data_IF_177274178822
#
_entry.id   IF_177274178822
#
_cell.length_a   1.000
_cell.length_b   1.000
_cell.length_c   1.000
_cell.angle_alpha   90.00
_cell.angle_beta   90.00
_cell.angle_gamma   90.00
#
_symmetry.space_group_name_H-M   'P 1'
#
loop_
_entity.id
_entity.type
_entity.pdbx_description
1 polymer ?
#
# COMPACT_ATOMS: atom_id res chain seq x y z
N UNK A 1 -6.63 -8.26 -21.21
CA UNK A 1 -5.50 -7.46 -21.17
C UNK A 1 -4.33 -8.21 -22.48
N UNK A 2 -3.67 -7.33 -23.19
CA UNK A 2 -2.80 -7.16 -24.38
C UNK A 2 -1.47 -7.74 -23.27
N UNK A 3 -0.77 -9.02 -24.30
CA UNK A 3 0.22 -9.76 -24.16
C UNK A 3 1.59 -9.05 -24.14
N UNK A 4 1.77 -7.77 -24.45
CA UNK A 4 2.90 -7.12 -24.59
C UNK A 4 2.68 -5.86 -22.98
N UNK A 5 1.60 -5.90 -22.40
CA UNK A 5 1.96 -5.09 -20.94
C UNK A 5 2.89 -6.32 -19.92
N UNK A 6 3.62 -5.58 -19.38
CA UNK A 6 4.74 -5.79 -18.52
C UNK A 6 4.52 -5.19 -17.13
N UNK A 7 4.41 -3.99 -17.04
CA UNK A 7 3.90 -3.11 -15.98
C UNK A 7 2.56 -2.21 -16.23
N UNK A 8 1.98 -1.84 -15.22
CA UNK A 8 0.73 -1.05 -14.61
C UNK A 8 1.69 -0.02 -13.53
N UNK A 9 1.58 1.25 -14.16
CA UNK A 9 1.81 2.13 -13.02
C UNK A 9 0.55 3.22 -13.15
N UNK A 10 0.48 3.57 -11.94
CA UNK A 10 -0.62 4.34 -11.24
C UNK A 10 -0.16 5.46 -10.29
N UNK A 11 -0.72 6.33 -10.80
CA UNK A 11 -0.36 7.85 -9.82
C UNK A 11 -1.45 8.63 -9.32
N UNK A 12 -1.80 9.13 -8.03
CA UNK A 12 -2.98 9.78 -7.85
C UNK A 12 -3.01 10.87 -6.96
N UNK A 13 -3.77 11.92 -6.33
CA UNK A 13 -4.05 12.45 -5.67
C UNK A 13 -5.58 12.96 -4.98
N UNK A 14 -5.15 12.68 -3.49
CA UNK A 14 -6.29 12.18 -2.60
C UNK A 14 -6.87 13.57 -1.88
N UNK A 15 -7.64 14.48 -2.09
CA UNK A 15 -7.79 15.73 -1.14
C UNK A 15 -8.74 14.99 0.34
N UNK A 16 -8.02 15.00 1.43
CA UNK A 16 -8.99 14.91 2.21
C UNK A 16 -9.24 16.12 3.34
N UNK A 17 -10.47 15.93 3.79
CA UNK A 17 -11.05 16.50 5.26
C UNK A 17 -9.91 16.44 6.30
N UNK A 18 -10.06 17.06 7.04
CA UNK A 18 -9.77 16.91 8.94
C UNK A 18 -9.56 15.08 9.57
N UNK A 19 -8.18 14.82 9.32
CA UNK A 19 -8.11 13.86 9.12
C UNK A 19 -6.43 13.05 10.05
N UNK A 20 -6.46 12.05 10.31
CA UNK A 20 -4.96 11.25 10.70
C UNK A 20 -4.83 10.54 10.20
N UNK A 21 -4.62 10.16 8.97
CA UNK A 21 -4.31 8.68 8.19
C UNK A 21 -2.98 7.84 8.82
N UNK A 22 -2.26 8.40 9.44
CA UNK A 22 -1.55 7.37 9.64
C UNK A 22 -0.31 8.18 10.93
N UNK A 23 -0.62 7.99 12.20
CA UNK A 23 -0.41 8.16 13.49
C UNK A 23 1.32 7.73 13.57
N UNK A 24 2.00 8.47 14.06
CA UNK A 24 3.24 8.41 14.26
C UNK A 24 3.71 7.96 16.21
N UNK A 25 4.93 8.40 16.50
CA UNK A 25 4.77 7.84 18.01
C UNK A 25 4.97 8.99 18.29
N UNK A 26 3.70 9.51 19.35
CA UNK A 26 3.83 10.66 19.88
C UNK A 26 4.31 10.64 21.52
N UNK A 27 4.62 11.88 21.99
CA UNK A 27 5.31 12.21 23.60
C UNK A 27 4.11 12.46 24.29
N UNK A 28 4.25 11.20 24.78
CA UNK A 28 3.48 11.71 26.59
C UNK A 28 1.54 11.45 26.26
N UNK A 29 0.77 12.31 25.89
CA UNK A 29 -0.21 12.17 26.20
C UNK A 29 -0.90 12.60 24.48
N UNK A 30 -0.17 12.94 23.19
CA UNK A 30 -0.44 13.10 21.93
C UNK A 30 0.24 12.13 21.17
N UNK A 31 -1.17 12.32 20.23
CA UNK A 31 -0.44 11.28 19.18
C UNK A 31 -0.58 11.81 18.15
N UNK A 32 0.63 11.78 17.15
CA UNK A 32 0.98 12.40 16.19
C UNK A 32 0.56 12.18 15.12
N UNK A 33 0.81 12.95 13.67
CA UNK A 33 0.87 12.84 12.72
C UNK A 33 2.38 12.51 12.01
N UNK A 34 2.38 11.10 11.20
CA UNK A 34 3.97 11.23 10.67
C UNK A 34 4.17 12.55 9.76
N UNK A 35 5.26 12.65 10.05
CA UNK A 35 5.51 14.15 9.01
C UNK A 35 7.01 13.82 8.44
N UNK A 36 7.42 14.65 7.49
CA UNK A 36 8.76 14.91 6.82
C UNK A 36 8.87 16.27 6.58
N UNK A 37 10.57 16.55 6.19
CA UNK A 37 10.50 17.77 6.06
C UNK A 37 11.48 17.93 4.66
N UNK A 38 10.87 18.90 4.28
CA UNK A 38 11.32 19.75 2.97
C UNK A 38 11.19 21.18 2.79
N UNK A 39 12.49 21.87 2.64
CA UNK A 39 12.42 22.98 2.77
C UNK A 39 12.49 24.02 3.87
N UNK A 40 12.74 23.01 4.88
CA UNK A 40 12.52 23.75 6.69
C UNK A 40 11.03 23.49 6.58
N UNK A 41 9.99 23.57 5.93
CA UNK A 41 8.57 23.09 6.41
C UNK A 41 8.43 21.68 6.63
N UNK A 42 7.39 21.06 7.77
CA UNK A 42 6.94 20.15 7.79
C UNK A 42 5.62 19.90 6.59
N UNK A 43 5.36 18.53 6.39
CA UNK A 43 4.42 17.62 5.41
C UNK A 43 4.46 16.54 6.05
N UNK A 44 2.70 15.91 6.21
CA UNK A 44 2.51 15.10 6.74
C UNK A 44 2.43 13.62 5.58
N UNK A 45 2.71 12.73 5.89
CA UNK A 45 2.92 11.21 5.28
C UNK A 45 2.14 10.25 5.75
N UNK A 46 1.77 9.40 4.89
CA UNK A 46 1.02 8.03 5.34
C UNK A 46 2.54 6.92 4.88
N UNK A 47 2.67 5.97 5.34
CA UNK A 47 3.55 5.26 5.52
C UNK A 47 3.91 4.38 4.41
N UNK A 48 4.67 3.88 3.37
CA UNK A 48 4.08 2.75 2.60
C UNK A 48 3.70 1.47 2.89
N UNK A 49 3.53 1.02 4.34
CA UNK A 49 3.33 0.16 4.88
C UNK A 49 2.12 0.16 5.28
N UNK A 50 1.43 1.60 5.62
CA UNK A 50 0.27 1.76 6.08
C UNK A 50 -0.74 1.71 5.00
N UNK A 51 -0.25 2.78 3.86
CA UNK A 51 -0.80 2.35 2.33
C UNK A 51 -1.15 1.13 2.12
N UNK A 52 -0.37 0.34 1.98
CA UNK A 52 -0.29 -1.31 1.22
C UNK A 52 -1.06 -1.97 2.27
N UNK A 53 -1.38 -1.71 3.61
CA UNK A 53 -2.15 -2.35 4.70
C UNK A 53 -3.56 -1.78 4.21
N UNK A 54 -3.73 -0.80 3.92
CA UNK A 54 -5.35 -0.24 3.20
C UNK A 54 -5.58 -0.60 2.04
N UNK A 55 -4.67 -0.92 1.07
CA UNK A 55 -5.18 -1.36 -0.27
C UNK A 55 -5.23 -3.16 -0.09
N UNK A 56 -4.59 -3.60 1.01
CA UNK A 56 -5.00 -5.33 0.96
C UNK A 56 -6.32 -4.78 1.86
N UNK A 57 -6.59 -4.41 2.85
CA UNK A 57 -8.01 -4.22 3.46
C UNK A 57 -9.20 -3.80 2.53
N UNK A 58 -8.76 -3.08 1.46
CA UNK A 58 -10.07 -2.39 0.51
C UNK A 58 -9.81 -4.16 -0.34
N UNK A 59 -8.87 -5.06 -0.47
CA UNK A 59 -9.06 -6.58 -1.40
C UNK A 59 -10.23 -7.31 -0.55
N UNK A 60 -9.64 -7.51 0.51
CA UNK A 60 -10.29 -8.26 1.66
C UNK A 60 -11.69 -8.39 1.69
N UNK A 61 -11.88 -7.01 1.90
CA UNK A 61 -13.46 -6.87 1.94
C UNK A 61 -14.18 -6.97 0.75
N UNK A 62 -13.58 -6.98 -0.61
CA UNK A 62 -14.06 -7.72 -1.67
C UNK A 62 -14.20 -8.98 -2.21
N UNK A 63 -13.62 -10.11 -1.54
CA UNK A 63 -13.29 -11.07 -1.49
C UNK A 63 -14.61 -11.80 -1.60
N UNK A 64 -14.58 -12.71 -2.97
CA UNK A 64 -15.33 -14.01 -3.34
C UNK A 64 -15.61 -14.77 -2.31
N UNK A 65 -16.12 -15.87 -2.35
CA UNK A 65 -16.45 -17.05 -1.54
C UNK A 65 -15.61 -18.10 -1.44
N UNK A 66 -14.37 -18.16 -2.48
CA UNK A 66 -13.39 -18.97 -3.27
C UNK A 66 -12.46 -18.13 -2.92
N UNK A 67 -12.16 -16.80 -2.69
CA UNK A 67 -11.05 -16.49 -2.93
C UNK A 67 -10.03 -16.17 -1.10
N UNK A 68 -8.97 -16.34 -1.38
CA UNK A 68 -8.30 -16.18 0.15
C UNK A 68 -7.09 -15.62 0.00
N UNK A 69 -7.17 -14.73 1.06
CA UNK A 69 -6.13 -13.68 2.09
C UNK A 69 -5.65 -14.04 3.00
N UNK A 70 -4.32 -14.57 3.07
CA UNK A 70 -3.90 -15.16 4.70
C UNK A 70 -3.49 -14.13 5.56
N UNK A 71 -3.70 -13.64 6.91
CA UNK A 71 -3.45 -12.74 7.77
C UNK A 71 -2.14 -13.66 7.82
N UNK A 72 -0.96 -12.82 8.49
CA UNK A 72 0.02 -12.67 9.40
C UNK A 72 -0.26 -13.60 10.49
N UNK A 73 0.87 -14.42 10.76
CA UNK A 73 0.93 -14.38 12.56
C UNK A 73 1.62 -13.25 13.34
N UNK A 74 2.10 -13.77 14.99
CA UNK A 74 2.99 -12.82 15.41
C UNK A 74 4.09 -12.10 15.33
N UNK A 75 4.86 -13.36 14.21
CA UNK A 75 5.73 -12.74 13.58
C UNK A 75 5.94 -11.82 12.20
N UNK A 76 4.88 -11.68 11.80
CA UNK A 76 4.62 -11.28 10.81
C UNK A 76 4.52 -12.03 9.73
N UNK A 77 4.87 -13.49 9.49
CA UNK A 77 5.23 -14.32 9.10
C UNK A 77 3.24 -14.72 8.08
N UNK A 78 3.40 -15.14 6.28
CA UNK A 78 2.37 -15.38 5.93
C UNK A 78 1.49 -16.92 7.06
N UNK A 79 0.72 -17.16 7.34
CA UNK A 79 -0.08 -18.58 7.76
C UNK A 79 -0.53 -19.24 6.66
N UNK A 80 -0.56 -18.82 5.53
CA UNK A 80 -0.49 -19.67 4.15
C UNK A 80 0.69 -20.43 3.61
N UNK A 81 2.23 -20.05 4.85
CA UNK A 81 3.44 -20.20 4.66
C UNK A 81 3.87 -19.97 2.80
N UNK A 82 3.11 -18.93 2.53
CA UNK A 82 3.55 -18.25 1.22
C UNK A 82 3.01 -19.43 0.29
N UNK A 83 1.60 -19.28 0.25
CA UNK A 83 1.18 -20.50 -1.02
C UNK A 83 0.71 -19.36 -1.73
N UNK A 84 1.63 -18.72 -3.00
CA UNK A 84 0.85 -17.78 -4.04
C UNK A 84 -0.54 -18.53 -5.12
N UNK A 85 -0.02 -19.55 -5.00
CA UNK A 85 -1.68 -20.27 -5.50
C UNK A 85 -3.21 -20.15 -5.34
N UNK A 86 -2.68 -20.55 -4.10
CA UNK A 86 -4.38 -19.59 -3.23
C UNK A 86 -4.24 -18.48 -2.67
N UNK A 87 -3.61 -18.00 -2.02
CA UNK A 87 -3.38 -16.79 -1.41
C UNK A 87 -2.78 -15.73 -2.16
N UNK A 88 -4.65 -14.61 -2.37
CA UNK A 88 -4.19 -13.44 -3.14
C UNK A 88 -2.94 -12.13 -2.53
N UNK A 89 -3.07 -12.10 -1.03
CA UNK A 89 -2.18 -11.40 -0.39
C UNK A 89 -0.53 -12.04 -0.98
N UNK A 90 -0.33 -13.23 -0.61
CA UNK A 90 1.27 -13.76 -0.73
C UNK A 90 1.86 -13.63 -2.43
N UNK A 91 0.47 -13.82 -3.21
CA UNK A 91 1.20 -13.56 -4.70
C UNK A 91 1.50 -11.95 -4.96
N UNK A 92 -0.21 -11.23 -4.53
CA UNK A 92 0.73 -9.80 -5.26
C UNK A 92 1.62 -8.37 -4.00
N UNK A 93 1.46 -9.05 -2.88
CA UNK A 93 2.13 -8.32 -1.92
C UNK A 93 3.16 -8.79 -1.40
N UNK A 94 4.33 -9.96 -1.69
CA UNK A 94 4.98 -11.13 -1.09
C UNK A 94 5.04 -11.11 0.17
N UNK A 95 6.06 -11.67 0.89
CA UNK A 95 6.28 -12.40 1.98
C UNK A 95 7.88 -12.57 2.06
N UNK A 96 7.86 -12.88 3.70
CA UNK A 96 9.38 -13.38 4.46
C UNK A 96 8.66 -14.70 5.11
N UNK A 97 9.07 -15.75 4.89
CA UNK A 97 8.42 -16.80 6.03
C UNK A 97 9.63 -17.73 6.46
N UNK A 98 9.74 -18.54 7.34
CA UNK A 98 10.74 -19.79 7.63
C UNK A 98 9.74 -20.58 7.54
N UNK A 99 10.22 -22.06 6.62
CA UNK A 99 9.61 -22.99 6.50
C UNK A 99 10.48 -23.97 7.07
N UNK A 100 9.48 -25.00 7.08
CA UNK A 100 10.47 -26.44 7.66
C UNK A 100 10.57 -27.11 6.31
N UNK A 101 11.83 -27.83 6.53
CA UNK A 101 12.14 -28.98 5.33
C UNK A 101 10.96 -29.78 5.14
N UNK A 102 10.68 -30.59 3.67
CA UNK A 102 9.90 -31.43 3.57
C UNK A 102 8.20 -30.23 2.95
N UNK A 103 8.27 -29.34 3.58
CA UNK A 103 6.71 -28.66 3.48
C UNK A 103 6.51 -28.61 1.88
N UNK A 104 5.54 -28.68 1.62
CA UNK A 104 5.34 -28.86 0.26
C UNK A 104 4.37 -27.33 -0.40
N UNK A 105 5.10 -26.77 -0.88
CA UNK A 105 4.48 -25.70 -1.45
C UNK A 105 4.42 -25.12 -3.26
N UNK A 106 3.71 -24.57 -3.83
CA UNK A 106 4.05 -23.99 -5.13
C UNK A 106 5.54 -23.93 -5.41
N UNK A 107 6.05 -24.31 -6.15
CA UNK A 107 7.61 -24.59 -6.21
C UNK A 107 8.54 -25.42 -6.10
N UNK A 108 8.17 -26.44 -4.96
CA UNK A 108 8.71 -27.17 -3.80
C UNK A 108 7.62 -28.32 -3.59
N UNK A 109 7.04 -29.21 -5.49
CA UNK A 109 6.60 -30.40 -5.11
C UNK A 109 6.88 -31.59 -4.08
N UNK A 110 8.61 -31.60 -4.01
CA UNK A 110 8.91 -32.79 -3.51
C UNK A 110 9.33 -32.17 -2.02
N UNK A 111 9.16 -31.07 -1.84
CA UNK A 111 9.17 -30.51 -0.09
C UNK A 111 10.02 -29.49 -0.75
N UNK A 112 9.68 -28.29 0.46
CA UNK A 112 11.03 -27.43 0.58
C UNK A 112 12.09 -27.44 1.45
N UNK A 113 13.70 -27.36 0.92
CA UNK A 113 14.62 -27.48 1.66
C UNK A 113 14.89 -27.11 3.29
N UNK A 114 13.89 -26.27 3.34
CA UNK A 114 13.86 -25.76 4.93
C UNK A 114 14.69 -24.33 4.66
N UNK A 115 14.27 -23.19 6.05
CA UNK A 115 15.30 -21.87 6.18
C UNK A 115 14.26 -21.13 5.16
N UNK A 116 14.75 -20.05 4.84
CA UNK A 116 14.10 -18.45 4.85
C UNK A 116 13.21 -19.15 3.17
N UNK A 117 11.90 -18.86 3.05
CA UNK A 117 11.13 -18.79 1.83
C UNK A 117 10.98 -17.08 1.68
N UNK A 118 10.48 -16.60 0.35
CA UNK A 118 10.65 -15.32 -0.02
C UNK A 118 10.02 -15.01 -1.18
N UNK A 119 9.40 -13.82 -1.29
CA UNK A 119 8.88 -13.30 -2.67
C UNK A 119 8.74 -11.87 -2.67
N UNK A 120 9.68 -11.44 -4.10
CA UNK A 120 9.60 -10.02 -4.19
C UNK A 120 7.59 -9.59 -4.49
N UNK A 121 7.72 -8.82 -3.95
CA UNK A 121 6.02 -7.91 -4.10
C UNK A 121 6.26 -7.47 -5.57
N UNK A 122 5.05 -8.10 -6.24
CA UNK A 122 4.46 -7.80 -7.50
C UNK A 122 3.87 -6.14 -7.35
N UNK A 123 3.49 -5.76 -6.54
CA UNK A 123 2.47 -4.47 -6.77
C UNK A 123 3.29 -3.89 -5.20
N UNK A 124 4.03 -2.95 -5.49
CA UNK A 124 5.05 -2.05 -5.02
C UNK A 124 3.81 -0.55 -4.74
N UNK A 125 4.24 -0.25 -3.70
CA UNK A 125 3.11 1.11 -3.11
C UNK A 125 4.00 2.05 -2.73
N UNK A 126 4.12 3.39 -3.21
CA UNK A 126 4.42 4.53 -2.79
C UNK A 126 4.16 4.54 -1.35
N UNK A 127 4.50 5.76 -0.32
CA UNK A 127 4.12 6.32 0.87
C UNK A 127 3.07 7.50 -0.02
N UNK A 128 2.35 8.01 0.97
CA UNK A 128 1.01 9.11 0.11
C UNK A 128 1.91 10.14 0.90
N UNK A 129 2.06 11.32 0.16
CA UNK A 129 2.87 12.57 0.63
C UNK A 129 2.22 13.39 0.38
N UNK A 130 1.90 14.23 1.86
CA UNK A 130 1.43 15.14 1.64
C UNK A 130 2.10 16.67 0.99
N UNK A 131 0.91 17.25 -0.01
CA UNK A 131 1.90 18.11 -0.47
C UNK A 131 1.32 19.57 0.31
N UNK A 132 0.81 20.28 0.90
CA UNK A 132 0.49 21.40 1.98
C UNK A 132 1.27 21.27 2.90
N UNK A 133 2.03 22.16 3.34
CA UNK A 133 2.61 22.65 4.47
C UNK A 133 1.62 22.01 6.02
N UNK A 134 2.38 21.57 7.08
CA UNK A 134 1.58 21.27 7.88
C UNK A 134 0.64 21.98 8.80
N UNK A 135 1.98 23.20 9.53
CA UNK A 135 1.38 24.01 10.02
C UNK A 135 0.48 25.03 9.77
N UNK A 136 0.37 24.90 8.00
CA UNK A 136 -0.90 25.79 7.76
C UNK A 136 -1.93 25.11 7.70
N UNK A 137 -2.17 23.96 7.75
CA UNK A 137 -3.05 23.05 7.22
C UNK A 137 -3.72 22.24 8.69
N UNK A 138 -3.14 22.40 9.90
CA UNK A 138 -3.37 21.43 11.11
C UNK A 138 -4.04 22.02 12.54
N UNK A 139 -4.47 21.38 13.32
CA UNK A 139 -5.12 21.42 14.51
C UNK A 139 -4.49 20.59 15.41
N UNK A 140 -4.62 20.67 16.48
CA UNK A 140 -5.03 19.52 17.96
C UNK A 140 -6.33 19.60 18.20
N UNK A 141 -6.57 18.03 18.52
CA UNK A 141 -7.70 18.19 18.72
C UNK A 141 -7.72 16.93 20.29
N UNK A 142 -9.02 17.02 21.32
CA UNK A 142 -8.96 16.10 21.93
C UNK A 142 -9.49 14.72 21.88
N UNK A 143 -9.24 13.71 22.37
CA UNK A 143 -9.81 12.24 22.15
C UNK A 143 -10.19 12.13 23.63
N UNK A 144 -11.25 11.26 24.00
CA UNK A 144 -11.37 10.47 25.46
C UNK A 144 -11.64 9.45 24.80
N UNK A 145 -10.57 8.36 26.19
CA UNK A 145 -10.36 7.18 26.06
C UNK A 145 -11.03 6.95 27.24
N UNK A 146 -11.49 5.15 27.20
CA UNK A 146 -12.16 4.66 28.43
C UNK A 146 -11.22 3.75 28.59
N UNK A 147 -10.65 3.56 29.72
CA UNK A 147 -9.86 2.18 30.68
C UNK A 147 -10.96 1.30 30.53
N UNK A 148 -10.02 -0.28 30.30
CA UNK A 148 -10.92 -1.23 30.73
C UNK A 148 -11.17 -1.06 32.27
N UNK A 149 -12.18 -1.89 32.71
CA UNK A 149 -12.48 -1.38 34.25
C UNK A 149 -11.90 -2.46 35.41
N UNK A 150 -10.92 -3.22 34.36
CA UNK A 150 -10.17 -4.11 35.52
C UNK A 150 -8.83 -3.08 36.30
N UNK A 151 -8.94 -2.03 36.23
CA UNK A 151 -7.60 -1.39 36.03
C UNK A 151 -8.19 -0.08 37.32
N UNK A 152 -9.85 -0.26 37.14
CA UNK A 152 -10.00 1.17 37.43
C UNK A 152 -10.37 1.29 39.52
N UNK A 153 -9.21 1.49 40.30
CA UNK A 153 -9.89 2.56 41.53
C UNK A 153 -10.74 3.66 41.40
N UNK A 154 -10.44 4.20 40.28
CA UNK A 154 -10.19 5.79 39.73
C UNK A 154 -10.80 5.67 38.16
N UNK A 155 -12.77 6.12 38.15
CA UNK A 155 -13.21 6.17 36.90
C UNK A 155 -12.25 7.44 35.80
N UNK A 156 -11.16 7.21 35.83
CA UNK A 156 -10.61 8.93 35.18
C UNK A 156 -10.70 8.50 33.38
N UNK A 157 -10.88 8.97 32.73
CA UNK A 157 -10.79 8.86 31.24
C UNK A 157 -9.56 9.65 30.65
N UNK A 158 -8.80 8.80 29.75
CA UNK A 158 -7.57 9.18 29.51
C UNK A 158 -8.31 10.17 28.64
N UNK A 159 -7.58 11.64 28.61
CA UNK A 159 -7.59 12.53 27.21
C UNK A 159 -6.57 12.73 26.38
N UNK A 160 -6.25 11.90 25.10
CA UNK A 160 -5.18 12.15 24.26
C UNK A 160 -5.24 13.45 23.19
N UNK A 161 -4.23 14.01 23.14
CA UNK A 161 -4.42 15.19 22.48
C UNK A 161 -4.00 14.82 20.77
N UNK A 162 -4.60 14.67 19.68
CA UNK A 162 -4.67 14.14 18.68
C UNK A 162 -4.11 15.30 17.65
N UNK A 163 -3.23 15.25 16.84
CA UNK A 163 -2.93 16.27 15.91
C UNK A 163 -4.04 15.65 14.61
N UNK A 164 -4.59 16.57 13.61
CA UNK A 164 -5.22 16.11 12.60
C UNK A 164 -5.36 17.32 11.80
N UNK A 165 -4.96 17.06 10.63
CA UNK A 165 -4.96 18.14 9.50
C UNK A 165 -5.69 17.61 8.02
N UNK A 166 -5.89 18.74 7.60
CA UNK A 166 -6.56 18.52 6.22
C UNK A 166 -5.08 18.61 5.02
N UNK A 167 -5.13 17.80 4.21
CA UNK A 167 -4.29 17.92 3.03
C UNK A 167 -4.48 17.45 1.74
N UNK A 168 -3.52 17.91 0.45
CA UNK A 168 -3.82 16.96 -0.54
C UNK A 168 -2.67 15.45 -0.64
N UNK A 169 -2.76 14.47 -0.79
CA UNK A 169 -1.65 13.40 -1.15
C UNK A 169 -1.61 13.28 -2.46
N UNK A 170 -0.27 13.16 -2.98
CA UNK A 170 0.00 12.24 -3.74
C UNK A 170 0.47 10.62 -3.40
N UNK A 171 -0.11 9.79 -3.71
CA UNK A 171 0.09 8.71 -3.70
C UNK A 171 -0.20 7.95 -5.02
N UNK A 172 1.10 6.58 -5.18
CA UNK A 172 1.31 5.88 -5.81
C UNK A 172 1.41 4.18 -5.69
N UNK A 173 1.24 3.69 -6.81
CA UNK A 173 1.12 2.21 -7.10
C UNK A 173 2.07 1.92 -8.40
N UNK A 174 2.70 0.91 -8.56
CA UNK A 174 2.89 0.02 -9.38
C UNK A 174 3.06 -1.59 -9.29
N UNK A 175 2.51 -2.23 -10.93
CA UNK A 175 2.47 -3.46 -10.71
C UNK A 175 3.18 -4.62 -11.70
N UNK A 176 4.01 -5.20 -11.23
CA UNK A 176 5.22 -5.93 -12.09
C UNK A 176 4.17 -7.41 -12.59
N UNK A 177 3.54 -7.06 -13.78
CA UNK A 177 3.14 -7.62 -14.29
C UNK A 177 3.62 -9.32 -14.69
N UNK A 178 4.56 -9.16 -14.95
CA UNK A 178 5.69 -10.34 -15.19
C UNK A 178 6.03 -11.26 -14.20
N UNK A 179 5.78 -10.96 -12.76
CA UNK A 179 5.68 -11.61 -11.69
C UNK A 179 4.15 -12.44 -11.03
N UNK A 180 3.47 -11.82 -11.74
CA UNK A 180 2.15 -11.90 -10.67
C UNK A 180 1.86 -13.21 -11.15
N UNK A 181 1.49 -14.37 -10.09
CA UNK A 181 0.81 -15.36 -10.52
C UNK A 181 1.82 -16.73 -11.12
N UNK A 182 3.18 -16.30 -10.79
CA UNK A 182 4.77 -16.70 -11.18
C UNK A 182 5.48 -16.65 -9.78
N UNK A 183 6.29 -17.92 -10.03
CA UNK A 183 7.84 -17.86 -8.99
C UNK A 183 8.88 -17.57 -9.88
N UNK A 184 9.93 -17.17 -8.78
CA UNK A 184 11.39 -17.01 -9.50
C UNK A 184 12.00 -18.17 -9.44
N UNK A 185 12.57 -18.73 -10.21
CA UNK A 185 12.99 -20.05 -10.60
C UNK A 185 14.79 -19.26 -10.61
N UNK A 186 16.08 -19.59 -9.49
CA UNK A 186 16.95 -19.55 -9.74
C UNK A 186 18.38 -20.59 -9.84
N UNK A 187 17.64 -21.78 -10.20
CA UNK A 187 18.93 -23.03 -10.16
C UNK A 187 19.17 -23.42 -11.38
N UNK A 188 18.70 -22.32 -12.57
CA UNK A 188 19.59 -22.22 -13.75
C UNK A 188 20.93 -20.84 -14.10
N UNK A 189 21.29 -20.97 -14.83
CA UNK A 189 22.10 -19.76 -15.13
C UNK A 189 21.44 -18.57 -15.37
N UNK A 190 20.06 -18.16 -15.55
CA UNK A 190 19.22 -17.63 -15.56
C UNK A 190 18.16 -17.57 -15.06
N UNK A 191 17.87 -16.34 -14.60
CA UNK A 191 16.27 -16.07 -13.84
C UNK A 191 15.11 -16.67 -14.93
N UNK A 192 14.25 -17.71 -14.52
CA UNK A 192 12.97 -17.84 -15.28
C UNK A 192 11.98 -17.64 -14.19
N UNK A 193 11.02 -17.53 -14.75
CA UNK A 193 9.42 -17.58 -14.00
C UNK A 193 8.32 -18.54 -14.49
N UNK A 194 8.50 -19.48 -13.41
CA UNK A 194 7.76 -20.48 -13.76
C UNK A 194 6.08 -20.22 -13.55
N UNK A 195 5.19 -19.70 -14.59
CA UNK A 195 3.81 -19.43 -13.92
C UNK A 195 3.20 -21.24 -13.24
N UNK A 196 2.38 -20.60 -11.89
CA UNK A 196 1.94 -21.16 -11.18
C UNK A 196 0.12 -21.11 -10.94
N UNK A 197 -0.17 -19.69 -11.46
CA UNK A 197 -1.22 -19.15 -11.92
C UNK A 197 -1.89 -19.12 -13.08
N UNK A 198 -2.74 -19.79 -13.55
CA UNK A 198 -3.19 -18.98 -15.31
C UNK A 198 -3.91 -17.17 -15.35
N UNK A 199 -3.94 -17.51 -16.91
CA UNK A 199 -3.70 -15.91 -17.28
C UNK A 199 -5.01 -15.79 -16.58
N UNK A 200 -6.20 -16.07 -16.85
CA UNK A 200 -7.43 -15.77 -16.62
C UNK A 200 -7.45 -15.22 -15.11
N UNK A 201 -7.04 -15.70 -14.19
CA UNK A 201 -6.71 -15.52 -12.19
C UNK A 201 -5.48 -14.27 -11.91
N UNK A 202 -4.82 -14.26 -12.79
CA UNK A 202 -3.54 -13.53 -12.87
C UNK A 202 -4.50 -11.74 -13.23
N UNK A 203 -5.17 -12.31 -14.39
CA UNK A 203 -5.70 -10.85 -14.27
C UNK A 203 -6.57 -10.45 -13.50
N UNK A 204 -7.29 -11.35 -13.25
CA UNK A 204 -8.09 -11.33 -12.00
C UNK A 204 -7.70 -10.72 -10.42
N UNK A 205 -6.78 -11.22 -10.24
CA UNK A 205 -5.99 -10.14 -9.20
C UNK A 205 -5.36 -9.36 -9.45
N UNK A 206 -5.14 -8.53 -10.89
CA UNK A 206 -4.24 -7.40 -11.12
C UNK A 206 -5.93 -6.43 -11.21
N UNK A 207 -6.88 -6.59 -11.46
CA UNK A 207 -8.31 -6.02 -11.60
C UNK A 207 -8.37 -5.84 -9.94
N UNK A 208 -8.55 -6.83 -8.92
CA UNK A 208 -8.95 -6.20 -7.14
C UNK A 208 -7.81 -5.04 -7.21
N UNK A 209 -6.71 -5.38 -7.40
CA UNK A 209 -5.35 -4.53 -7.14
C UNK A 209 -6.11 -2.85 -7.35
N UNK A 210 -6.81 -2.94 -8.91
CA UNK A 210 -7.19 -1.34 -9.43
C UNK A 210 -7.99 -1.17 -9.03
N UNK A 211 -9.11 -2.11 -8.72
CA UNK A 211 -10.04 -1.87 -8.67
C UNK A 211 -10.11 -1.19 -6.29
N UNK A 212 -9.39 -1.70 -5.50
CA UNK A 212 -9.19 -1.40 -4.03
C UNK A 212 -8.71 -0.27 -3.60
N UNK A 213 -8.26 0.73 -4.97
CA UNK A 213 -8.07 2.36 -5.02
C UNK A 213 -9.40 2.74 -4.77
N UNK A 214 -10.46 2.59 -5.36
CA UNK A 214 -11.39 3.01 -5.03
C UNK A 214 -12.18 2.87 -4.56
N UNK A 215 -11.59 2.01 -3.20
CA UNK A 215 -12.57 1.40 -1.94
C UNK A 215 -11.76 1.61 -0.67
N UNK A 216 -10.86 2.23 -0.51
CA UNK A 216 -9.77 2.76 0.31
C UNK A 216 -10.67 3.29 1.69
N UNK A 217 -10.54 2.32 2.77
CA UNK A 217 -11.64 2.76 3.41
C UNK A 217 -11.13 2.21 4.80
N UNK A 218 -10.02 1.61 5.14
CA UNK A 218 -9.25 1.05 6.66
C UNK A 218 -8.59 1.85 6.99
N UNK A 219 -8.41 2.91 6.89
CA UNK A 219 -6.98 4.38 7.51
C UNK A 219 -7.59 4.51 8.74
N UNK A 220 -6.37 5.38 9.85
CA UNK A 220 -6.35 5.18 11.42
C UNK A 220 -7.59 6.56 11.44
N UNK A 221 -8.31 6.14 12.77
CA UNK A 221 -9.07 6.96 13.15
C UNK A 221 -10.65 7.76 12.47
N UNK A 222 -11.34 6.73 11.63
CA UNK A 222 -12.13 6.87 10.92
C UNK A 222 -13.53 6.91 11.92
N UNK A 223 -13.61 6.80 12.58
CA UNK A 223 -15.04 6.49 13.88
C UNK A 223 -15.25 7.97 14.37
N UNK A 224 -14.38 9.09 14.23
CA UNK A 224 -14.38 10.11 14.21
C UNK A 224 -14.05 11.27 13.85
N UNK A 225 -13.16 10.72 12.87
CA UNK A 225 -12.64 11.66 11.75
C UNK A 225 -12.70 11.30 10.10
N UNK A 226 -14.07 10.72 9.94
CA UNK A 226 -14.20 9.99 8.55
C UNK A 226 -14.14 11.17 7.45
N UNK A 227 -13.15 11.06 6.54
CA UNK A 227 -12.49 11.47 5.31
C UNK A 227 -13.25 10.51 4.31
N UNK A 228 -12.93 11.04 2.75
CA UNK A 228 -12.77 10.33 1.59
C UNK A 228 -11.04 10.50 1.40
N UNK A 229 -10.74 9.33 1.02
CA UNK A 229 -9.17 9.11 0.78
C UNK A 229 -8.81 8.16 -0.56
N UNK A 230 -10.10 8.51 -1.46
CA UNK A 230 -10.16 7.70 -2.43
C UNK A 230 -9.84 9.03 -3.50
N UNK A 231 -9.17 8.27 -5.14
CA UNK A 231 -8.57 9.51 -5.78
C UNK A 231 -9.65 10.73 -6.28
N UNK A 232 -9.26 11.92 -6.01
CA UNK A 232 -10.23 13.32 -6.99
C UNK A 232 -9.31 13.22 -8.45
N UNK A 233 -7.72 12.36 -8.66
CA UNK A 233 -7.11 12.38 -9.82
C UNK A 233 -6.37 11.42 -10.03
N UNK A 234 -6.70 10.41 -10.68
CA UNK A 234 -5.71 9.47 -11.26
C UNK A 234 -5.29 9.23 -12.46
N UNK A 235 -3.79 8.82 -12.74
CA UNK A 235 -3.05 9.05 -14.15
C UNK A 235 -3.16 6.95 -14.22
N UNK A 236 -3.27 5.93 -15.07
CA UNK A 236 -2.89 5.05 -15.21
C UNK A 236 -2.26 4.87 -16.48
N UNK A 237 -0.86 3.92 -16.25
CA UNK A 237 -0.34 3.70 -17.41
C UNK A 237 -0.14 1.94 -17.70
N UNK A 238 -0.25 1.91 -18.81
CA UNK A 238 0.08 0.51 -19.10
C UNK A 238 0.96 0.21 -19.93
N UNK A 239 2.24 -0.74 -19.19
CA UNK A 239 3.50 -0.37 -19.79
C UNK A 239 4.18 -1.46 -20.71
N UNK A 240 4.98 -1.54 -22.22
CA UNK A 240 5.58 -2.72 -22.32
C UNK A 240 6.73 -2.80 -21.73
N UNK A 241 7.59 -2.08 -21.15
CA UNK A 241 8.63 -1.98 -20.53
C UNK A 241 7.97 -1.63 -18.69
N UNK A 242 8.53 -2.32 -17.95
CA UNK A 242 7.71 -2.22 -16.17
C UNK A 242 8.88 -0.86 -16.15
N UNK A 243 8.19 0.10 -15.47
CA UNK A 243 8.91 1.42 -15.36
C UNK A 243 8.04 2.35 -13.79
N UNK A 244 9.00 3.20 -13.40
CA UNK A 244 8.01 3.60 -11.91
C UNK A 244 8.07 5.46 -12.24
N UNK A 245 8.36 5.75 -13.96
CA UNK A 245 8.35 7.02 -14.10
C UNK A 245 7.45 7.67 -14.05
N UNK A 246 6.07 7.32 -14.05
CA UNK A 246 4.75 7.86 -13.63
C UNK A 246 4.42 8.38 -12.01
N UNK A 247 5.70 8.13 -11.33
CA UNK A 247 5.33 8.63 -9.84
C UNK A 247 5.98 9.71 -9.88
N UNK A 248 6.73 10.28 -10.84
CA UNK A 248 6.94 11.98 -10.78
C UNK A 248 5.88 12.71 -11.32
N UNK A 249 4.95 12.35 -11.71
CA UNK A 249 3.77 13.12 -12.71
C UNK A 249 3.45 14.03 -11.74
N UNK A 250 3.18 13.94 -10.49
CA UNK A 250 2.47 15.01 -9.74
C UNK A 250 3.92 15.90 -9.11
N UNK A 251 3.95 16.57 -9.40
CA UNK A 251 5.16 17.38 -8.61
C UNK A 251 4.27 18.66 -8.53
N UNK A 252 4.59 20.17 -6.88
CA UNK A 252 4.14 21.27 -7.38
C UNK A 252 4.70 21.95 -7.32
N UNK A 253 4.50 23.03 -8.06
CA UNK A 253 5.79 24.46 -8.02
C UNK A 253 4.98 25.24 -7.01
N UNK A 254 6.25 26.19 -6.07
CA UNK A 254 6.02 26.29 -4.93
C UNK A 254 4.81 26.01 -3.67
N UNK A 255 4.46 25.00 -3.59
CA UNK A 255 3.45 23.87 -3.00
C UNK A 255 2.04 24.28 -3.25
N UNK A 256 1.80 25.13 -4.63
CA UNK A 256 0.07 25.47 -4.54
C UNK A 256 -0.49 24.78 -5.85
N UNK A 257 0.71 24.66 -6.87
CA UNK A 257 -0.03 24.87 -8.21
C UNK A 257 0.78 23.32 -8.88
N UNK A 258 0.04 22.88 -9.53
CA UNK A 258 1.12 21.55 -10.35
C UNK A 258 1.66 21.87 -11.46
N UNK A 259 3.02 21.42 -11.43
CA UNK A 259 3.92 21.90 -12.86
C UNK A 259 3.12 21.06 -13.88
N UNK A 260 2.06 21.93 -15.05
CA UNK A 260 1.74 21.55 -16.01
C UNK A 260 2.43 21.17 -17.48
N UNK A 261 4.15 22.22 -16.91
CA UNK A 261 4.93 21.92 -18.25
C UNK A 261 5.19 20.66 -17.80
N UNK A 262 6.05 19.74 -16.36
CA UNK A 262 6.64 18.56 -16.59
C UNK A 262 5.61 17.66 -16.48
N UNK A 263 4.24 17.67 -15.83
CA UNK A 263 3.17 16.98 -16.37
C UNK A 263 3.04 16.72 -17.68
N UNK A 264 3.01 17.70 -18.67
CA UNK A 264 3.22 16.88 -20.37
C UNK A 264 4.54 16.53 -20.37
N UNK A 265 5.29 16.53 -20.43
CA UNK A 265 6.88 16.51 -20.82
C UNK A 265 6.99 14.78 -20.26
N UNK A 266 6.38 14.47 -18.78
CA UNK A 266 6.34 13.33 -18.53
C UNK A 266 5.07 12.66 -19.25
N UNK A 267 4.07 12.40 -19.58
CA UNK A 267 2.59 12.12 -20.24
C UNK A 267 3.25 11.76 -21.33
N UNK A 268 4.24 12.36 -22.34
CA UNK A 268 4.48 12.88 -23.97
C UNK A 268 5.29 11.51 -23.77
N UNK A 269 6.49 11.44 -22.46
CA UNK A 269 7.73 10.52 -22.34
C UNK A 269 7.15 8.93 -22.24
N UNK A 270 5.81 8.74 -21.47
CA UNK A 270 5.58 7.54 -21.39
C UNK A 270 4.48 6.96 -22.64
N UNK A 271 3.67 7.71 -23.12
CA UNK A 271 3.14 8.03 -24.14
C UNK A 271 3.58 7.85 -25.69
N UNK A 272 5.43 7.54 -25.47
CA UNK A 272 6.03 7.24 -26.57
C UNK A 272 6.78 5.99 -26.38
N UNK A 273 6.23 5.40 -25.48
CA UNK A 273 6.88 4.00 -24.95
C UNK A 273 5.71 2.54 -25.81
#
# INVERSE_FOLDING_TARGET
MNENVKGISLVWLSKTDLTNLNAGEGEANLVDIKKYKKMGKEFPYVSGQAMRYYIKEAIRRGLEENEFMCIPDERGEPTCKGNIEKCISCDLFGFMATIKKGTKIPGYPEGHPGGAHTRVSPVKVAPAMGLLPFDENSVIDFLTRRKPQEVAEERKGDIVNVEIGTNIYKCGLAIDVTRVGKIEDWTGETLEFKEIIGKKERIKRIKKVLEAIRFLTDYSKQARLLTDFTPDIICITFQKKYSHRLQKLFEFENNTKIDTTRLKQILETELQI
#
